data_IF_052613278772
#
_entry.id   IF_052613278772
#
_cell.length_a   1.000
_cell.length_b   1.000
_cell.length_c   1.000
_cell.angle_alpha   90.00
_cell.angle_beta   90.00
_cell.angle_gamma   90.00
#
_symmetry.space_group_name_H-M   'P 1'
#
loop_
_entity.id
_entity.type
_entity.pdbx_description
1 polymer ?
#
# COMPACT_ATOMS: atom_id res chain seq x y z
N UNK A 1 -27.58 -8.94 1.39
CA UNK A 1 -26.76 -7.91 0.63
C UNK A 1 -27.20 -8.01 -0.56
N UNK A 2 -26.97 -8.87 -1.53
CA UNK A 2 -26.66 -8.84 -2.83
C UNK A 2 -28.02 -7.45 -3.79
N UNK A 3 -29.14 -7.49 -3.02
CA UNK A 3 -30.60 -6.98 -3.58
C UNK A 3 -30.04 -5.14 -3.61
N UNK A 4 -28.72 -4.68 -2.80
CA UNK A 4 -28.71 -3.54 -2.81
C UNK A 4 -27.72 -3.04 -3.32
N UNK A 5 -27.30 -3.96 -4.24
CA UNK A 5 -25.82 -3.54 -5.84
C UNK A 5 -27.08 -3.33 -7.00
N UNK A 6 -28.17 -3.38 -6.94
CA UNK A 6 -28.73 -2.59 -8.39
C UNK A 6 -28.93 -1.25 -8.92
N UNK A 7 -29.42 -0.64 -7.60
CA UNK A 7 -30.37 0.79 -7.79
C UNK A 7 -28.67 2.09 -7.48
N UNK A 8 -27.45 1.86 -7.42
CA UNK A 8 -26.67 2.81 -7.21
C UNK A 8 -25.08 1.91 -7.50
N UNK A 9 -24.61 2.72 -8.32
CA UNK A 9 -22.85 2.08 -8.78
C UNK A 9 -22.42 2.29 -7.49
N UNK A 10 -21.97 1.30 -6.83
CA UNK A 10 -21.03 1.34 -5.55
C UNK A 10 -19.52 2.33 -5.55
N UNK A 11 -19.45 3.25 -5.47
CA UNK A 11 -18.14 4.00 -5.28
C UNK A 11 -17.06 3.52 -5.65
N UNK A 12 -17.12 2.21 -4.75
CA UNK A 12 -15.35 1.37 -5.41
C UNK A 12 -15.78 0.56 -7.09
N UNK A 13 -16.62 0.37 -7.03
CA UNK A 13 -16.57 -0.21 -8.32
C UNK A 13 -15.85 -0.27 -9.76
N UNK A 14 -16.07 0.80 -10.23
CA UNK A 14 -14.86 1.98 -10.98
C UNK A 14 -13.68 1.64 -10.63
N UNK A 15 -13.01 1.33 -9.44
CA UNK A 15 -11.27 1.41 -9.23
C UNK A 15 -11.49 0.05 -9.05
N UNK A 16 -12.13 -0.66 -8.28
CA UNK A 16 -12.35 -2.51 -8.41
C UNK A 16 -11.46 -2.57 -10.09
N UNK A 17 -12.95 -2.17 -10.79
CA UNK A 17 -12.56 -2.61 -12.07
C UNK A 17 -11.17 -2.66 -13.01
N UNK A 18 -10.62 -1.23 -12.57
CA UNK A 18 -9.53 -0.78 -13.59
C UNK A 18 -8.41 -1.80 -12.42
N UNK A 19 -8.41 -2.52 -11.20
CA UNK A 19 -7.54 -3.26 -10.53
C UNK A 19 -7.18 -4.47 -10.87
N UNK A 20 -8.70 -5.17 -11.43
CA UNK A 20 -8.98 -6.26 -12.11
C UNK A 20 -8.05 -6.76 -13.14
N UNK A 21 -7.61 -5.91 -13.83
CA UNK A 21 -7.23 -6.48 -14.72
C UNK A 21 -5.61 -6.14 -14.49
N UNK A 22 -5.08 -5.83 -13.85
CA UNK A 22 -3.83 -5.70 -13.55
C UNK A 22 -3.45 -7.04 -12.17
N UNK A 23 -4.38 -7.14 -11.69
CA UNK A 23 -4.36 -8.12 -10.73
C UNK A 23 -3.16 -9.95 -10.78
N UNK A 24 -2.22 -9.62 -10.53
CA UNK A 24 -1.48 -11.12 -10.53
C UNK A 24 -1.48 -11.59 -12.18
N UNK A 25 -1.27 -10.95 -13.15
CA UNK A 25 -1.58 -11.32 -14.65
C UNK A 25 -0.73 -12.24 -15.11
N UNK A 26 0.51 -12.74 -14.47
CA UNK A 26 1.62 -13.55 -14.37
C UNK A 26 0.72 -15.21 -14.04
N UNK A 27 -0.63 -15.07 -13.60
CA UNK A 27 -1.09 -16.25 -12.88
C UNK A 27 -2.29 -16.92 -13.90
N UNK A 28 -2.15 -18.30 -14.33
CA UNK A 28 -3.36 -18.82 -15.31
C UNK A 28 -4.57 -18.44 -15.26
N UNK A 29 -4.89 -18.38 -13.80
CA UNK A 29 -6.36 -18.31 -12.84
C UNK A 29 -6.80 -16.96 -13.68
N UNK A 30 -6.09 -16.21 -13.53
CA UNK A 30 -6.32 -14.41 -13.55
C UNK A 30 -5.88 -13.91 -15.46
N UNK A 31 -5.44 -14.55 -16.03
CA UNK A 31 -4.98 -14.67 -17.03
C UNK A 31 -5.58 -13.65 -17.89
N UNK A 32 -7.10 -14.06 -17.83
CA UNK A 32 -8.15 -13.58 -18.65
C UNK A 32 -9.36 -12.48 -17.79
N UNK A 33 -9.97 -11.44 -18.07
CA UNK A 33 -10.30 -10.27 -17.86
C UNK A 33 -11.83 -11.21 -17.55
N UNK A 34 -12.77 -12.45 -18.63
CA UNK A 34 -13.45 -13.07 -18.42
C UNK A 34 -13.33 -14.43 -17.47
N UNK A 35 -12.10 -14.50 -16.99
CA UNK A 35 -12.26 -15.64 -16.15
C UNK A 35 -13.44 -15.84 -15.14
N UNK A 36 -13.38 -17.28 -14.90
CA UNK A 36 -14.19 -17.32 -13.08
C UNK A 36 -13.60 -16.69 -11.82
N UNK A 37 -12.13 -16.70 -12.29
CA UNK A 37 -11.33 -16.56 -10.69
C UNK A 37 -11.64 -14.60 -10.81
N UNK A 38 -11.52 -13.86 -12.17
CA UNK A 38 -11.64 -12.66 -11.72
C UNK A 38 -13.12 -12.28 -11.72
N UNK A 39 -14.29 -12.99 -11.92
CA UNK A 39 -15.86 -12.59 -11.50
C UNK A 39 -15.73 -12.59 -9.68
N UNK A 40 -15.00 -14.03 -9.25
CA UNK A 40 -15.29 -14.32 -7.90
C UNK A 40 -14.16 -12.66 -7.41
N UNK A 41 -12.66 -12.82 -7.89
CA UNK A 41 -12.32 -11.46 -7.11
C UNK A 41 -13.30 -10.12 -7.05
N UNK A 42 -13.79 -9.69 -8.43
CA UNK A 42 -14.78 -8.95 -8.30
C UNK A 42 -15.56 -8.81 -7.13
N UNK A 43 -16.68 -10.03 -6.98
CA UNK A 43 -17.40 -10.26 -5.82
C UNK A 43 -16.76 -10.33 -4.72
N UNK A 44 -15.97 -10.80 -4.10
CA UNK A 44 -15.04 -10.43 -3.12
C UNK A 44 -15.02 -9.28 -2.57
N UNK A 45 -14.13 -8.65 -3.65
CA UNK A 45 -13.71 -7.00 -3.12
C UNK A 45 -15.14 -6.25 -3.05
N UNK A 46 -16.25 -6.53 -3.68
CA UNK A 46 -17.77 -5.47 -3.86
C UNK A 46 -18.24 -5.59 -2.63
N UNK A 47 -17.87 -6.78 -2.27
CA UNK A 47 -18.55 -7.18 -0.86
C UNK A 47 -18.21 -6.70 0.02
N UNK A 48 -16.57 -7.00 0.53
CA UNK A 48 -15.78 -6.41 1.20
C UNK A 48 -15.95 -4.33 1.29
N UNK A 49 -16.66 -4.11 0.12
CA UNK A 49 -16.35 -2.52 0.05
C UNK A 49 -17.79 -2.31 0.43
N UNK A 50 -18.25 -3.10 0.82
CA UNK A 50 -20.26 -2.64 1.59
C UNK A 50 -19.98 -3.02 3.36
N UNK A 51 -19.17 -4.09 3.06
CA UNK A 51 -19.32 -4.72 4.44
C UNK A 51 -18.68 -3.60 5.49
N UNK A 52 -17.50 -3.24 5.15
CA UNK A 52 -16.65 -1.89 5.71
C UNK A 52 -16.85 -0.67 4.78
N UNK A 53 -17.49 0.42 4.80
CA UNK A 53 -17.96 1.39 4.13
C UNK A 53 -16.59 2.24 4.51
N UNK A 54 -16.24 2.24 5.83
CA UNK A 54 -15.05 3.27 6.04
C UNK A 54 -14.26 3.19 5.52
N UNK A 55 -13.63 1.60 4.96
CA UNK A 55 -12.52 1.37 4.09
C UNK A 55 -12.62 1.64 2.81
N UNK A 56 -14.10 1.24 2.26
CA UNK A 56 -14.43 0.86 1.20
C UNK A 56 -13.94 0.12 0.07
N UNK A 57 -12.65 0.43 -0.17
CA UNK A 57 -11.34 -0.14 -0.99
C UNK A 57 -10.05 0.84 -1.23
N UNK A 58 -9.59 0.45 -0.98
CA UNK A 58 -7.98 0.56 -0.99
C UNK A 58 -7.09 -0.07 -2.13
N UNK A 59 -6.72 0.65 -3.41
CA UNK A 59 -5.71 0.02 -3.83
C UNK A 59 -4.60 -0.84 -3.08
N UNK A 60 -4.60 -2.24 -3.50
CA UNK A 60 -3.84 -3.22 -3.34
C UNK A 60 -4.83 -4.09 -2.61
N UNK A 61 -5.73 -4.46 -2.50
CA UNK A 61 -6.90 -5.21 -1.72
C UNK A 61 -7.20 -6.26 -2.28
N UNK A 62 -7.45 -5.93 -3.85
CA UNK A 62 -7.04 -6.73 -5.00
C UNK A 62 -6.09 -7.83 -5.05
N UNK A 63 -5.25 -7.78 -4.40
CA UNK A 63 -4.04 -8.64 -4.68
C UNK A 63 -3.85 -9.43 -3.41
N UNK A 64 -4.30 -8.95 -1.96
CA UNK A 64 -4.75 -10.13 -0.69
C UNK A 64 -5.86 -10.94 -1.25
N UNK A 65 -7.18 -10.19 -1.75
CA UNK A 65 -8.21 -11.21 -2.18
C UNK A 65 -7.79 -12.01 -3.17
N UNK A 66 -7.27 -11.93 -4.18
CA UNK A 66 -6.63 -12.90 -5.03
C UNK A 66 -5.72 -13.74 -4.72
N UNK A 67 -4.90 -13.17 -4.15
CA UNK A 67 -4.02 -14.93 -3.26
C UNK A 67 -4.89 -15.32 -2.03
N UNK A 68 -5.59 -14.97 -1.89
CA UNK A 68 -7.03 -16.12 -0.85
C UNK A 68 -8.08 -16.72 -1.94
N UNK A 69 -8.35 -16.31 -2.87
CA UNK A 69 -9.01 -16.52 -3.72
C UNK A 69 -8.06 -18.30 -4.23
N UNK A 70 -6.77 -17.98 -4.69
CA UNK A 70 -5.68 -18.93 -4.82
C UNK A 70 -5.27 -20.12 -4.11
N UNK A 71 -5.51 -19.93 -2.97
CA UNK A 71 -4.98 -20.38 -1.54
C UNK A 71 -6.25 -20.99 -1.24
N UNK A 72 -7.16 -20.48 -0.85
CA UNK A 72 -8.29 -21.45 -0.12
C UNK A 72 -9.12 -22.08 -1.50
N UNK A 73 -9.22 -21.12 -2.92
CA UNK A 73 -10.21 -22.08 -3.88
C UNK A 73 -11.70 -21.82 -3.25
N UNK A 74 -11.98 -21.25 -2.44
CA UNK A 74 -13.39 -20.90 -1.95
C UNK A 74 -13.46 -19.09 -1.91
N UNK A 75 -14.22 -18.93 -2.14
CA UNK A 75 -15.43 -17.54 -2.61
C UNK A 75 -15.13 -17.04 -1.19
N UNK A 76 -16.29 -17.83 -0.19
CA UNK A 76 -16.44 -17.05 0.96
C UNK A 76 -15.23 -17.14 2.07
N UNK A 77 -14.40 -18.13 1.59
CA UNK A 77 -13.24 -18.40 2.73
C UNK A 77 -12.40 -17.38 2.55
N UNK A 78 -12.28 -16.86 1.09
CA UNK A 78 -11.53 -15.57 0.47
C UNK A 78 -12.15 -14.46 1.06
N UNK A 79 -13.38 -14.30 1.15
CA UNK A 79 -13.80 -13.15 1.49
C UNK A 79 -13.83 -13.25 2.84
N UNK A 80 -13.58 -13.82 4.07
CA UNK A 80 -13.39 -13.95 5.64
C UNK A 80 -11.83 -13.79 5.48
N UNK A 81 -10.85 -14.45 4.86
CA UNK A 81 -9.46 -14.16 4.69
C UNK A 81 -9.10 -12.35 4.55
N UNK A 82 -10.01 -12.02 3.96
CA UNK A 82 -9.82 -10.47 3.26
C UNK A 82 -9.77 -9.74 4.63
N UNK A 83 -11.36 -10.23 5.13
CA UNK A 83 -11.75 -9.23 6.66
C UNK A 83 -10.77 -9.37 7.40
N UNK A 84 -10.08 -10.69 7.78
CA UNK A 84 -9.54 -10.70 9.05
C UNK A 84 -7.93 -10.32 8.84
N UNK A 85 -7.42 -10.40 7.21
CA UNK A 85 -6.46 -9.28 7.30
C UNK A 85 -6.15 -8.09 7.49
N UNK A 86 -7.67 -7.62 6.86
CA UNK A 86 -7.45 -5.73 7.02
C UNK A 86 -7.90 -5.49 8.18
N UNK A 87 -8.81 -6.28 9.14
CA UNK A 87 -9.46 -5.19 10.57
C UNK A 87 -8.82 -6.02 11.18
N UNK A 88 -8.04 -7.55 11.25
CA UNK A 88 -7.76 -8.14 13.33
C UNK A 88 -6.32 -8.09 12.55
N UNK A 89 -5.50 -8.51 12.04
CA UNK A 89 -3.87 -8.71 11.62
C UNK A 89 -3.29 -7.16 11.04
N UNK A 90 -3.62 -6.43 10.64
CA UNK A 90 -3.22 -5.25 10.04
C UNK A 90 -3.47 -4.03 10.79
N UNK A 91 -2.63 -3.13 11.25
CA UNK A 91 -3.33 -2.00 12.22
C UNK A 91 -4.64 -1.53 11.44
N UNK A 92 -4.95 -0.92 12.95
CA UNK A 92 -6.62 0.06 12.39
C UNK A 92 -5.68 1.43 11.39
N UNK A 93 -6.58 1.85 10.23
CA UNK A 93 -6.41 3.03 9.62
C UNK A 93 -5.21 2.63 8.31
N UNK A 94 -4.89 1.35 8.06
CA UNK A 94 -3.91 0.39 7.46
C UNK A 94 -4.06 1.08 6.06
N UNK A 95 -5.62 0.74 5.85
CA UNK A 95 -5.88 0.86 4.39
C UNK A 95 -7.13 1.93 4.72
N UNK A 96 -7.05 3.18 5.09
CA UNK A 96 -7.74 4.37 5.18
C UNK A 96 -7.59 5.04 4.31
N UNK A 97 -8.28 6.36 3.50
CA UNK A 97 -8.16 6.90 2.73
C UNK A 97 -6.51 7.31 2.64
N UNK A 98 -6.09 8.30 3.77
CA UNK A 98 -4.92 8.77 4.08
C UNK A 98 -3.92 7.17 4.47
N UNK A 99 -3.96 6.56 4.23
CA UNK A 99 -2.85 5.63 4.74
C UNK A 99 -2.12 5.59 5.79
N UNK A 100 -2.68 6.08 6.90
CA UNK A 100 -1.95 6.94 7.93
C UNK A 100 -1.46 6.00 8.90
N UNK A 101 -1.41 4.46 8.76
CA UNK A 101 -1.14 3.63 9.63
C UNK A 101 0.27 2.91 8.39
N UNK A 102 -0.13 3.00 7.13
CA UNK A 102 1.08 2.52 7.17
C UNK A 102 1.66 3.19 6.52
N UNK A 103 1.94 4.83 6.20
CA UNK A 103 3.20 5.81 6.49
C UNK A 103 3.72 5.51 7.13
N UNK A 104 3.16 5.30 9.00
CA UNK A 104 3.85 5.17 10.31
C UNK A 104 4.28 4.17 10.16
N UNK A 105 4.14 2.74 9.49
CA UNK A 105 5.01 2.19 9.63
C UNK A 105 6.16 1.55 9.02
N UNK A 106 6.30 3.24 7.48
CA UNK A 106 7.37 3.63 6.92
C UNK A 106 8.69 4.03 7.87
N UNK A 107 7.76 4.35 8.78
CA UNK A 107 8.98 5.31 9.30
C UNK A 107 9.32 4.67 10.77
N UNK A 108 8.62 3.67 11.09
CA UNK A 108 9.27 2.70 12.13
C UNK A 108 10.04 1.64 11.30
N UNK A 109 10.16 1.25 10.20
CA UNK A 109 10.76 0.26 9.10
C UNK A 109 12.11 1.17 8.92
N UNK A 110 12.32 2.76 8.92
CA UNK A 110 13.33 3.37 8.09
C UNK A 110 14.36 3.42 10.04
N UNK A 111 13.70 3.09 10.90
CA UNK A 111 14.50 3.34 12.60
C UNK A 111 14.64 2.25 12.61
N UNK A 112 14.14 0.94 12.14
CA UNK A 112 14.42 -0.19 12.26
C UNK A 112 15.92 -0.71 11.70
N UNK A 113 15.67 -0.26 10.67
CA UNK A 113 16.97 -0.15 9.30
C UNK A 113 18.02 0.62 10.05
N UNK A 114 18.13 1.63 10.45
CA UNK A 114 18.93 2.38 11.20
C UNK A 114 19.76 1.67 12.44
N UNK A 115 19.10 0.93 13.09
CA UNK A 115 19.26 0.11 14.42
C UNK A 115 19.78 -1.03 13.60
N UNK A 116 19.42 -1.90 13.30
CA UNK A 116 19.89 -3.61 12.88
C UNK A 116 20.29 -3.19 11.49
N UNK A 117 20.48 -2.47 11.02
CA UNK A 117 21.43 -2.73 9.51
C UNK A 117 22.01 -0.89 9.01
N UNK A 118 22.67 -0.50 10.32
CA UNK A 118 23.51 0.67 10.27
C UNK A 118 24.21 1.33 9.16
N UNK A 119 25.08 0.34 8.44
CA UNK A 119 26.17 0.19 7.43
C UNK A 119 25.23 0.74 6.07
N UNK A 120 23.84 -0.17 6.00
CA UNK A 120 22.97 0.35 4.83
C UNK A 120 22.44 1.59 5.09
N UNK A 121 21.40 1.66 6.02
CA UNK A 121 20.97 2.76 6.31
C UNK A 121 21.96 3.99 5.72
N UNK A 122 22.27 3.77 6.28
CA UNK A 122 23.89 5.14 6.17
C UNK A 122 24.08 5.37 5.40
N UNK A 123 24.34 3.96 4.23
CA UNK A 123 24.67 4.21 2.64
C UNK A 123 23.40 4.57 1.51
N UNK A 124 22.20 4.12 2.26
CA UNK A 124 21.25 4.94 1.88
C UNK A 124 21.12 6.08 1.73
N UNK A 125 20.91 6.59 2.88
CA UNK A 125 21.17 8.22 3.20
C UNK A 125 21.83 8.74 2.32
N UNK A 126 23.19 8.21 2.20
CA UNK A 126 24.00 9.08 1.29
C UNK A 126 24.16 9.36 0.14
N UNK A 127 23.47 8.42 -0.28
CA UNK A 127 22.61 8.16 -2.15
C UNK A 127 21.45 8.67 -1.63
N UNK A 128 20.90 9.52 -0.94
CA UNK A 128 19.59 10.13 -0.60
C UNK A 128 18.51 9.51 -1.18
N UNK A 129 18.38 8.02 -1.04
CA UNK A 129 17.58 6.40 -1.30
C UNK A 129 17.04 6.70 -0.52
N UNK A 130 15.34 7.00 -0.30
CA UNK A 130 14.35 6.67 0.42
C UNK A 130 14.13 5.34 0.00
N UNK A 131 13.88 4.06 0.81
CA UNK A 131 13.54 2.89 0.43
C UNK A 131 11.77 2.80 0.61
N UNK A 132 11.28 3.81 1.38
CA UNK A 132 9.85 3.22 1.02
C UNK A 132 9.09 3.79 0.03
N UNK A 133 9.78 3.82 -0.90
CA UNK A 133 9.74 3.89 -2.59
C UNK A 133 9.00 2.51 -2.89
N UNK A 134 9.58 1.72 -2.01
CA UNK A 134 9.87 0.05 -2.33
C UNK A 134 9.17 -0.29 -1.58
N UNK A 135 9.31 -0.15 -0.20
CA UNK A 135 8.65 -0.77 0.92
C UNK A 135 7.32 -0.79 1.64
N UNK A 136 6.79 0.14 1.09
CA UNK A 136 5.27 0.40 0.83
C UNK A 136 4.60 0.00 0.17
N UNK A 137 4.91 -0.80 -0.82
CA UNK A 137 3.95 -1.14 -1.78
C UNK A 137 4.17 -3.02 -0.85
N UNK A 138 5.28 -3.31 -0.63
CA UNK A 138 5.92 -4.92 0.21
C UNK A 138 4.86 -4.83 1.46
N UNK A 139 4.85 -3.96 2.04
CA UNK A 139 3.90 -4.10 2.94
C UNK A 139 1.79 -3.92 2.95
N UNK A 140 2.11 -2.50 2.25
CA UNK A 140 0.43 -2.53 1.32
C UNK A 140 0.12 -4.18 1.43
N UNK A 141 0.70 -4.63 0.17
CA UNK A 141 -0.26 -6.25 -0.40
C UNK A 141 0.90 -7.10 0.67
N UNK A 142 1.46 -7.08 1.91
CA UNK A 142 1.91 -8.05 1.97
C UNK A 142 3.17 -8.96 1.04
N UNK A 143 4.26 -8.25 0.32
CA UNK A 143 5.56 -8.65 -0.76
C UNK A 143 4.42 -9.51 -1.48
N UNK A 144 2.84 -9.65 -1.89
CA UNK A 144 2.48 -10.17 -3.00
C UNK A 144 3.02 -9.32 -4.66
N UNK A 145 3.55 -10.03 -5.47
CA UNK A 145 4.33 -10.10 -6.14
C UNK A 145 5.47 -9.36 -6.26
N UNK A 146 5.90 -9.37 -5.27
CA UNK A 146 7.50 -8.71 -4.75
C UNK A 146 8.35 -9.45 -4.64
N UNK A 147 8.25 -10.85 -4.22
CA UNK A 147 8.86 -12.39 -3.67
C UNK A 147 7.97 -13.37 -5.09
N UNK A 148 9.45 -14.22 -5.00
CA UNK A 148 9.09 -15.64 -5.80
C UNK A 148 8.11 -16.56 -5.21
N UNK A 149 7.10 -17.06 -5.30
CA UNK A 149 6.15 -17.34 -5.09
C UNK A 149 6.21 -18.58 -3.57
N UNK A 150 7.04 -19.30 -3.41
CA UNK A 150 7.24 -20.64 -2.63
C UNK A 150 8.33 -19.50 -1.51
N UNK A 151 8.65 -18.41 -1.58
CA UNK A 151 9.34 -17.54 -0.36
C UNK A 151 7.52 -16.93 -0.04
N UNK A 152 7.05 -16.13 -0.54
CA UNK A 152 5.96 -15.28 -0.51
C UNK A 152 5.29 -16.06 0.77
N UNK A 153 4.71 -17.79 0.19
CA UNK A 153 3.96 -18.29 0.37
C UNK A 153 4.08 -18.92 2.35
N UNK A 154 5.08 -18.83 2.41
CA UNK A 154 6.14 -18.81 4.06
C UNK A 154 5.92 -17.48 4.52
N UNK A 155 6.03 -16.59 3.71
CA UNK A 155 6.62 -15.09 4.49
C UNK A 155 4.55 -15.09 4.67
N UNK A 156 3.45 -15.66 4.31
CA UNK A 156 2.23 -15.51 4.15
C UNK A 156 2.11 -16.35 5.56
N UNK A 157 2.30 -17.80 6.00
CA UNK A 157 2.65 -18.87 6.74
C UNK A 157 2.74 -18.03 7.76
N UNK A 158 4.16 -17.33 8.22
CA UNK A 158 4.34 -16.81 9.25
C UNK A 158 3.32 -14.93 10.00
N UNK A 159 3.43 -14.56 8.39
CA UNK A 159 2.24 -13.23 8.84
C UNK A 159 0.88 -13.60 9.52
N UNK A 160 -0.21 -14.67 8.78
CA UNK A 160 -1.12 -14.91 9.27
C UNK A 160 -1.08 -15.50 10.71
N UNK A 161 0.04 -16.52 11.40
CA UNK A 161 0.11 -16.54 12.48
C UNK A 161 0.42 -16.01 13.57
N UNK A 162 1.80 -14.78 13.53
CA UNK A 162 2.34 -13.84 14.24
C UNK A 162 1.79 -12.37 14.00
N UNK A 163 1.39 -12.14 13.24
CA UNK A 163 0.40 -10.89 12.67
C UNK A 163 1.76 -9.70 11.89
N UNK A 164 1.11 -8.45 11.99
CA UNK A 164 2.25 -7.32 11.02
C UNK A 164 3.28 -7.29 11.53
N UNK A 165 3.64 -7.59 12.70
CA UNK A 165 5.17 -7.44 12.88
C UNK A 165 6.16 -8.61 12.16
N UNK A 166 5.71 -9.62 11.87
CA UNK A 166 6.41 -10.26 10.28
C UNK A 166 7.03 -9.57 8.56
N UNK A 167 6.38 -8.50 8.34
CA UNK A 167 6.25 -7.53 7.26
C UNK A 167 7.72 -6.75 7.99
N UNK A 168 7.81 -6.37 8.98
CA UNK A 168 9.32 -5.46 9.71
C UNK A 168 10.27 -6.66 8.90
N UNK A 169 10.18 -7.67 9.88
CA UNK A 169 11.01 -9.13 10.21
C UNK A 169 11.57 -9.48 8.72
N UNK A 170 10.50 -9.43 7.74
CA UNK A 170 11.04 -9.63 6.48
C UNK A 170 11.64 -8.54 6.06
N UNK A 171 11.10 -7.43 5.86
CA UNK A 171 11.23 -6.30 4.65
C UNK A 171 13.17 -6.17 5.66
N UNK A 172 13.21 -6.16 6.96
CA UNK A 172 15.09 -6.17 7.43
C UNK A 172 15.53 -7.42 6.85
N UNK A 173 15.26 -8.95 6.68
CA UNK A 173 15.77 -9.57 6.06
C UNK A 173 16.36 -9.48 4.66
N UNK A 174 15.01 -8.92 3.86
CA UNK A 174 15.69 -9.11 2.40
C UNK A 174 16.60 -8.31 2.08
N UNK A 175 16.74 -6.77 3.19
CA UNK A 175 18.27 -6.00 3.09
C UNK A 175 19.08 -6.97 3.31
N UNK A 176 19.32 -7.02 4.63
CA UNK A 176 20.55 -8.00 5.15
C UNK A 176 20.61 -9.12 4.13
N UNK A 177 19.72 -10.36 3.20
CA UNK A 177 20.02 -10.79 2.63
C UNK A 177 21.01 -10.40 1.51
N UNK A 178 20.87 -9.26 0.55
CA UNK A 178 21.63 -8.58 -0.24
C UNK A 178 22.65 -7.34 0.16
N UNK A 179 22.93 -7.23 1.79
CA UNK A 179 23.32 -5.71 1.83
C UNK A 179 24.78 -5.88 1.29
N UNK A 180 25.50 -7.04 1.29
CA UNK A 180 26.76 -6.59 0.79
C UNK A 180 26.65 -6.24 -1.14
N UNK A 181 25.90 -6.50 -1.71
CA UNK A 181 25.37 -6.73 -3.34
C UNK A 181 24.88 -5.11 -3.33
N UNK A 182 24.18 -4.56 -2.14
CA UNK A 182 23.38 -3.20 -2.33
C UNK A 182 24.67 -2.10 -2.22
N UNK A 183 25.48 -2.54 -0.59
CA UNK A 183 26.65 -2.03 -0.51
C UNK A 183 27.93 -1.67 -1.42
N UNK A 184 27.70 -2.21 -2.65
CA UNK A 184 28.54 -1.72 -4.13
C UNK A 184 27.96 -1.32 -5.10
N UNK A 185 27.09 -0.93 -4.96
CA UNK A 185 26.36 0.20 -5.72
C UNK A 185 26.44 1.63 -5.08
N UNK A 186 26.73 2.68 -5.57
CA UNK A 186 27.64 4.03 -5.90
C UNK A 186 26.68 5.33 -6.52
N UNK A 187 25.86 4.85 -7.24
CA UNK A 187 25.16 5.24 -8.02
C UNK A 187 23.41 5.59 -7.93
N UNK A 188 22.91 6.67 -7.03
CA UNK A 188 21.64 6.70 -6.88
C UNK A 188 20.40 6.34 -7.98
N UNK A 189 20.89 6.37 -9.48
CA UNK A 189 19.64 5.88 -10.03
C UNK A 189 20.11 3.94 -10.03
N UNK A 190 21.08 3.78 -9.99
CA UNK A 190 21.51 2.18 -10.58
C UNK A 190 20.90 1.71 -9.08
N UNK A 191 20.94 2.44 -7.54
CA UNK A 191 20.61 1.24 -6.43
C UNK A 191 18.98 1.71 -7.17
N UNK A 192 17.83 2.61 -7.45
CA UNK A 192 16.91 2.88 -7.44
C UNK A 192 16.26 0.93 -8.35
N UNK A 193 17.17 1.16 -9.40
CA UNK A 193 17.34 -0.07 -10.38
C UNK A 193 16.86 -1.18 -9.54
N UNK A 194 18.12 -1.74 -8.76
CA UNK A 194 18.74 -2.86 -8.27
C UNK A 194 17.37 -3.10 -7.03
N UNK A 195 16.96 -1.78 -6.53
CA UNK A 195 15.89 -2.13 -5.32
C UNK A 195 14.50 -2.69 -5.60
N UNK A 196 14.24 -2.04 -6.84
CA UNK A 196 12.86 -2.94 -7.55
C UNK A 196 13.06 -3.92 -7.99
N UNK A 197 14.19 -4.51 -8.16
CA UNK A 197 13.80 -6.32 -8.68
C UNK A 197 14.67 -7.48 -7.95
N UNK A 198 15.40 -6.92 -6.98
CA UNK A 198 16.48 -7.90 -6.38
C UNK A 198 15.65 -9.00 -5.62
N UNK A 199 14.35 -8.13 -4.62
CA UNK A 199 13.83 -9.67 -3.94
C UNK A 199 13.21 -10.62 -5.36
N UNK A 200 13.05 -10.53 -6.14
CA UNK A 200 12.70 -11.80 -7.22
C UNK A 200 13.69 -12.70 -7.44
N UNK A 201 15.11 -12.31 -7.01
CA UNK A 201 16.13 -12.99 -7.22
C UNK A 201 16.31 -13.77 -5.93
N UNK A 202 15.39 -13.63 -4.87
CA UNK A 202 15.69 -14.58 -3.67
C UNK A 202 15.15 -16.05 -3.81
N UNK A 203 16.48 -16.66 -3.43
CA UNK A 203 16.08 -18.31 -4.08
C UNK A 203 16.16 -18.96 -2.88
N UNK A 204 17.17 -18.64 -1.81
CA UNK A 204 17.15 -19.64 0.02
C UNK A 204 15.75 -18.51 0.71
N UNK A 205 14.69 -19.46 0.78
CA UNK A 205 14.15 -18.96 1.72
C UNK A 205 14.12 -19.42 2.84
N UNK A 206 14.98 -21.13 3.23
CA UNK A 206 15.83 -21.35 4.39
C UNK A 206 16.53 -20.55 4.83
N UNK A 207 17.39 -20.20 4.22
CA UNK A 207 18.43 -18.82 4.83
C UNK A 207 17.53 -17.44 4.93
N UNK A 208 16.32 -17.47 4.17
CA UNK A 208 15.80 -15.75 4.50
C UNK A 208 14.65 -15.97 5.66
N UNK A 209 14.41 -17.03 6.10
CA UNK A 209 13.87 -17.25 7.23
C UNK A 209 15.01 -17.56 9.01
N UNK A 210 16.04 -17.99 8.03
CA UNK A 210 16.93 -17.96 9.45
C UNK A 210 17.38 -16.86 9.88
N UNK A 211 17.62 -15.42 8.57
CA UNK A 211 17.90 -14.47 9.15
C UNK A 211 16.43 -13.68 9.77
N UNK A 212 15.18 -13.73 9.06
CA UNK A 212 14.05 -12.82 9.33
C UNK A 212 13.51 -13.10 11.38
N UNK A 213 14.17 -14.85 11.58
CA UNK A 213 13.54 -15.36 13.29
C UNK A 213 15.07 -15.34 14.15
N UNK A 214 16.04 -15.13 13.50
CA UNK A 214 16.93 -15.72 14.08
C UNK A 214 18.17 -13.74 14.69
N UNK A 215 18.57 -13.17 13.04
CA UNK A 215 19.13 -13.05 13.19
C UNK A 215 18.73 -10.80 13.48
N UNK A 216 17.76 -10.88 12.85
CA UNK A 216 16.58 -9.23 12.62
C UNK A 216 15.93 -9.63 14.22
N UNK A 217 15.68 -10.49 15.55
CA UNK A 217 15.38 -10.34 16.24
C UNK A 217 15.78 -9.81 17.46
N UNK A 218 15.09 -9.29 18.48
CA UNK A 218 13.62 -9.35 18.15
C UNK A 218 12.57 -8.63 18.27
N UNK A 219 11.66 -8.82 17.48
CA UNK A 219 10.60 -8.12 17.48
C UNK A 219 9.48 -8.16 18.33
N UNK A 220 9.48 -7.73 19.57
CA UNK A 220 8.29 -7.76 20.32
C UNK A 220 7.27 -6.64 19.86
N UNK A 221 5.77 -7.06 20.01
CA UNK A 221 4.56 -6.01 19.26
C UNK A 221 4.81 -4.68 20.74
N UNK A 222 4.89 -5.09 21.67
CA UNK A 222 4.75 -3.79 22.46
C UNK A 222 5.67 -2.64 22.31
N UNK A 223 7.23 -3.08 21.62
CA UNK A 223 8.03 -1.90 20.51
C UNK A 223 7.36 -1.77 19.63
N UNK A 224 7.03 -2.61 18.79
CA UNK A 224 6.51 -2.29 17.78
C UNK A 224 5.62 -0.74 17.66
N UNK A 225 4.04 -1.52 18.41
CA UNK A 225 2.96 -0.78 19.41
C UNK A 225 3.57 0.69 19.77
N UNK A 226 4.83 0.74 20.14
CA UNK A 226 5.59 1.51 20.89
C UNK A 226 5.68 2.96 19.88
N UNK A 227 6.18 1.98 19.13
CA UNK A 227 7.11 2.94 17.93
C UNK A 227 6.26 3.58 16.72
N UNK A 228 5.05 3.16 16.57
CA UNK A 228 3.78 3.29 15.88
C UNK A 228 3.13 4.61 16.63
N UNK A 229 3.09 4.36 18.17
CA UNK A 229 2.20 5.37 18.80
C UNK A 229 3.38 6.72 18.84
N UNK A 230 4.55 6.79 19.05
CA UNK A 230 5.33 7.71 18.43
C UNK A 230 5.50 8.59 16.97
N UNK A 231 5.37 7.55 16.29
CA UNK A 231 5.26 8.53 14.89
C UNK A 231 4.31 8.94 14.25
N UNK A 232 2.86 8.02 14.85
CA UNK A 232 1.34 8.33 14.31
C UNK A 232 1.33 10.27 14.81
N UNK A 233 1.95 10.60 16.10
CA UNK A 233 1.43 12.13 15.91
C UNK A 233 2.06 12.88 15.16
N UNK A 234 3.30 12.45 14.70
CA UNK A 234 4.23 13.24 13.57
C UNK A 234 3.31 13.09 12.43
N UNK A 235 2.54 12.31 11.65
CA UNK A 235 2.49 11.87 10.61
C UNK A 235 0.65 12.78 10.58
N UNK A 236 0.20 12.24 11.31
CA UNK A 236 -1.23 13.24 11.57
C UNK A 236 -1.02 14.61 11.53
N UNK A 237 0.02 15.09 12.56
CA UNK A 237 0.07 16.81 12.13
C UNK A 237 0.66 17.04 10.43
N UNK A 238 1.20 16.00 10.08
CA UNK A 238 1.94 16.57 8.33
C UNK A 238 0.59 16.58 7.91
N UNK A 239 -0.18 15.49 7.94
CA UNK A 239 -1.27 15.28 7.36
C UNK A 239 -2.53 16.42 7.18
N UNK A 240 -2.49 16.55 8.45
CA UNK A 240 -3.20 18.12 9.04
C UNK A 240 -2.93 19.52 8.12
N UNK A 241 -1.65 19.51 8.44
CA UNK A 241 -0.96 20.31 7.26
C UNK A 241 -1.14 20.44 5.95
N UNK A 242 -0.98 19.38 5.60
CA UNK A 242 -1.46 19.23 4.12
C UNK A 242 -2.54 19.36 3.79
N UNK A 243 -3.81 18.77 4.05
CA UNK A 243 -5.25 18.85 3.98
C UNK A 243 -5.37 20.79 4.27
N UNK A 244 -4.80 21.19 4.80
CA UNK A 244 -4.85 22.96 5.41
C UNK A 244 -4.53 23.38 4.17
N UNK A 245 -3.29 23.31 3.75
CA UNK A 245 -2.49 24.00 2.24
C UNK A 245 -3.43 23.56 1.30
N UNK A 246 -4.04 21.95 0.91
CA UNK A 246 -4.76 22.29 -0.13
C UNK A 246 -6.15 22.86 -0.34
N UNK A 247 -6.79 23.09 1.27
CA UNK A 247 -8.45 23.68 1.19
C UNK A 247 -7.71 25.28 0.64
N UNK A 248 -7.14 25.94 1.32
CA UNK A 248 -6.02 27.64 1.14
C UNK A 248 -6.11 27.34 0.09
N UNK A 249 -5.73 26.50 -1.27
CA UNK A 249 -5.20 26.71 -2.24
C UNK A 249 -6.54 26.75 -3.19
N UNK A 250 -7.47 25.66 -2.60
CA UNK A 250 -8.49 24.90 -3.47
C UNK A 250 -9.51 26.47 -3.66
N UNK A 251 -9.87 26.63 -2.37
CA UNK A 251 -10.58 28.38 -2.22
C UNK A 251 -9.70 29.58 -3.13
N UNK A 252 -8.62 29.53 -2.88
CA UNK A 252 -7.61 30.65 -4.08
C UNK A 252 -8.39 30.28 -5.64
N UNK A 253 -8.21 29.40 -5.77
CA UNK A 253 -8.44 29.01 -7.21
C UNK A 253 -10.06 29.29 -7.17
N UNK A 254 -10.66 29.08 -6.63
CA UNK A 254 -12.05 29.41 -6.36
C UNK A 254 -12.93 30.79 -6.72
N UNK A 255 -11.92 31.52 -6.24
CA UNK A 255 -11.88 32.78 -5.65
C UNK A 255 -11.22 33.78 -6.95
N UNK A 256 -10.67 33.13 -7.34
CA UNK A 256 -9.81 33.53 -8.80
C UNK A 256 -10.78 33.21 -10.36
N UNK A 257 -11.26 32.30 -10.23
CA UNK A 257 -12.52 31.97 -11.30
C UNK A 257 -13.56 32.45 -11.16
N UNK A 258 -14.30 32.71 -10.10
CA UNK A 258 -15.25 33.71 -9.45
C UNK A 258 -14.59 34.69 -10.57
N UNK A 259 -13.84 35.67 -9.76
CA UNK A 259 -13.57 36.67 -10.11
C UNK A 259 -13.36 37.32 -11.52
N UNK A 260 -12.81 36.10 -12.31
CA UNK A 260 -13.02 35.72 -13.92
C UNK A 260 -14.23 35.97 -14.22
N UNK A 261 -15.04 35.03 -13.65
CA UNK A 261 -16.43 34.88 -14.35
C UNK A 261 -17.07 36.68 -14.52
N UNK A 262 -16.85 36.55 -13.81
CA UNK A 262 -17.59 38.15 -12.99
C UNK A 262 -17.17 39.47 -14.05
N UNK A 263 -15.82 39.36 -14.19
CA UNK A 263 -15.67 40.48 -15.29
C UNK A 263 -15.79 39.65 -17.09
N UNK A 264 -16.19 38.60 -17.33
CA UNK A 264 -16.62 38.62 -18.44
C UNK A 264 -17.96 38.95 -18.36
N UNK A 265 -18.61 38.82 -17.37
CA UNK A 265 -19.87 39.21 -17.17
C UNK A 265 -20.17 41.01 -17.57
N UNK A 266 -19.51 41.71 -16.52
CA UNK A 266 -19.25 43.09 -16.61
C UNK A 266 -18.89 43.39 -18.41
N UNK A 267 -17.99 42.63 -18.61
CA UNK A 267 -17.78 43.17 -20.50
C UNK A 267 -18.32 42.88 -21.54
N UNK A 268 -20.03 41.96 -20.74
CA UNK A 268 -20.39 41.86 -22.08
C UNK A 268 -21.61 42.90 -21.85
N UNK A 269 -22.18 43.46 -20.41
CA UNK A 269 -23.06 44.28 -19.89
C UNK A 269 -22.52 45.47 -20.76
N UNK A 270 -21.33 46.07 -21.08
CA UNK A 270 -20.86 46.91 -21.68
C UNK A 270 -20.91 47.42 -23.12
N UNK A 271 -21.22 46.10 -23.49
CA UNK A 271 -21.34 46.12 -25.57
C UNK A 271 -22.61 46.71 -25.53
N UNK A 272 -23.52 46.63 -24.80
CA UNK A 272 -25.01 46.51 -25.17
C UNK A 272 -25.18 47.93 -25.12
N UNK A 273 -24.57 48.74 -24.29
CA UNK A 273 -25.12 50.05 -24.10
C UNK A 273 -24.30 51.23 -25.20
N UNK A 274 -23.40 51.01 -26.33
CA UNK A 274 -22.94 51.90 -26.90
C UNK A 274 -24.57 52.11 -28.34
N UNK A 275 -25.38 51.12 -28.23
CA UNK A 275 -25.82 51.42 -29.18
C UNK A 275 -27.58 52.36 -29.17
N UNK A 276 -27.66 53.04 -28.51
CA UNK A 276 -29.32 54.12 -28.50
C UNK A 276 -28.69 55.84 -29.23
#
# INVERSE_FOLDING_TARGET
>A
MWEKSQATPHPAARQIQLDLHRTLTGNQRFSSPSSPATQQLHRVLLAFSWQNPTIGYCQGLNRLAALALLVLQDEEEAFWCLVAVVESIMPQEYYSKTLTASQVDQRVLKELMAEKLPRLSAHLEQLQVDASHFTFNWFLVAFIESLPVHILLRVWDAFLYEGSKVLFRYALALFKYREEDILKIQDKVDMYQYLRFFTKTITDGRKLMSIAFSDMNPFPMRLLSSRRAAHLERVQAELSELERIQQEYAAAQDAERAKRSNKDLDAAGSEDEDEV
#
